data_IF_454284104548
#
_entry.id   IF_454284104548
#
_cell.length_a   1.000
_cell.length_b   1.000
_cell.length_c   1.000
_cell.angle_alpha   90.00
_cell.angle_beta   90.00
_cell.angle_gamma   90.00
#
_symmetry.space_group_name_H-M   'P 1'
#
loop_
_entity.id
_entity.type
_entity.pdbx_description
1 polymer ?
#
# COMPACT_ATOMS: atom_id res chain seq x y z
N UNK A 1 -178.61 -76.05 54.44
CA UNK A 1 -177.88 -75.32 55.48
C UNK A 1 -177.23 -76.33 56.12
N UNK A 2 -176.58 -76.84 56.15
CA UNK A 2 -175.52 -77.42 57.35
C UNK A 2 -173.82 -77.50 56.55
N UNK A 3 -173.32 -76.51 57.62
CA UNK A 3 -171.81 -76.34 57.33
C UNK A 3 -171.05 -77.11 58.37
N UNK A 4 -170.66 -78.28 57.80
CA UNK A 4 -169.40 -79.39 58.79
C UNK A 4 -168.13 -78.82 58.57
N UNK A 5 -167.18 -78.39 59.64
CA UNK A 5 -165.97 -78.28 59.21
C UNK A 5 -164.83 -79.39 58.55
N UNK A 6 -164.57 -79.04 58.10
CA UNK A 6 -163.26 -79.74 57.11
C UNK A 6 -162.15 -79.47 58.55
N UNK A 7 -161.38 -80.64 59.36
CA UNK A 7 -160.41 -80.28 60.00
C UNK A 7 -159.42 -80.23 59.22
N UNK A 8 -158.06 -79.16 58.43
CA UNK A 8 -157.24 -79.23 58.39
C UNK A 8 -156.35 -79.59 59.34
N UNK A 9 -155.27 -80.84 59.20
CA UNK A 9 -154.28 -82.05 59.95
C UNK A 9 -153.37 -80.83 59.86
N UNK A 10 -152.73 -80.89 60.73
CA UNK A 10 -150.98 -79.83 60.67
C UNK A 10 -149.99 -81.01 61.48
N UNK A 11 -148.57 -80.41 60.50
CA UNK A 11 -147.26 -80.94 60.80
C UNK A 11 -147.16 -81.70 62.29
N UNK A 12 -147.03 -83.07 62.41
CA UNK A 12 -146.46 -83.43 63.78
C UNK A 12 -145.53 -83.24 64.82
N UNK A 13 -144.31 -82.12 64.11
CA UNK A 13 -142.91 -81.78 64.50
C UNK A 13 -143.89 -80.60 65.33
N UNK A 14 -143.16 -80.71 66.69
CA UNK A 14 -144.34 -79.43 67.60
C UNK A 14 -143.44 -77.64 67.03
N UNK A 15 -142.34 -78.05 66.43
CA UNK A 15 -141.83 -76.80 65.26
C UNK A 15 -142.25 -76.47 64.33
N UNK A 16 -143.07 -76.94 63.79
CA UNK A 16 -143.50 -76.93 62.63
C UNK A 16 -144.89 -76.49 62.19
N UNK A 17 -145.78 -77.73 63.03
CA UNK A 17 -147.30 -77.53 63.48
C UNK A 17 -148.14 -76.71 62.16
N UNK A 18 -147.41 -76.91 60.68
CA UNK A 18 -148.18 -76.15 59.22
C UNK A 18 -148.83 -76.62 59.19
N UNK A 19 -150.19 -76.39 58.32
CA UNK A 19 -151.57 -77.32 57.98
C UNK A 19 -150.96 -77.45 56.84
N UNK A 20 -151.05 -79.06 56.80
CA UNK A 20 -151.02 -80.27 55.56
C UNK A 20 -152.40 -80.02 54.48
N UNK A 21 -152.40 -80.14 53.40
CA UNK A 21 -153.02 -79.79 52.09
C UNK A 21 -153.94 -80.67 51.98
N UNK A 22 -155.69 -80.17 51.82
CA UNK A 22 -156.63 -81.08 52.00
C UNK A 22 -156.21 -82.89 51.04
N UNK A 23 -156.49 -83.65 51.77
CA UNK A 23 -156.95 -84.69 51.16
C UNK A 23 -157.97 -85.09 49.36
N UNK A 24 -157.19 -85.54 48.48
CA UNK A 24 -157.34 -85.50 47.07
C UNK A 24 -158.54 -86.27 46.76
N UNK A 25 -159.76 -85.99 46.03
CA UNK A 25 -160.60 -86.69 45.92
C UNK A 25 -160.34 -88.44 45.86
N UNK A 26 -159.29 -89.09 45.79
CA UNK A 26 -158.95 -90.52 46.01
C UNK A 26 -158.87 -90.87 46.97
N UNK A 27 -159.73 -91.41 47.76
CA UNK A 27 -159.40 -92.19 49.41
C UNK A 27 -158.58 -92.82 48.93
N UNK A 28 -157.67 -92.74 50.01
CA UNK A 28 -156.55 -94.21 49.97
C UNK A 28 -155.23 -94.34 50.24
N UNK A 29 -155.03 -93.34 50.79
CA UNK A 29 -153.53 -93.48 51.38
C UNK A 29 -153.57 -91.95 52.43
N UNK A 30 -152.91 -91.64 54.14
CA UNK A 30 -152.78 -90.63 54.36
C UNK A 30 -151.45 -89.50 53.78
N UNK A 31 -151.71 -88.31 53.85
CA UNK A 31 -150.57 -87.55 53.27
C UNK A 31 -150.09 -87.23 55.14
N UNK A 32 -149.03 -88.10 55.09
CA UNK A 32 -148.60 -87.75 56.87
C UNK A 32 -147.78 -86.66 57.28
N UNK A 33 -146.57 -86.38 56.42
CA UNK A 33 -145.65 -85.48 56.60
C UNK A 33 -145.59 -84.42 54.84
N UNK A 34 -145.44 -83.17 55.41
CA UNK A 34 -145.15 -82.25 54.28
C UNK A 34 -143.60 -82.34 53.27
N UNK A 35 -144.15 -81.67 52.20
CA UNK A 35 -143.08 -82.34 51.21
C UNK A 35 -141.41 -81.18 51.70
N UNK A 36 -140.47 -81.67 51.95
CA UNK A 36 -139.47 -80.92 51.81
C UNK A 36 -139.22 -79.54 52.96
N UNK A 37 -138.69 -79.29 53.55
CA UNK A 37 -138.05 -78.69 54.66
C UNK A 37 -136.58 -78.55 55.40
N UNK A 38 -135.58 -78.86 54.90
CA UNK A 38 -134.28 -78.88 55.52
C UNK A 38 -134.10 -77.91 56.37
N UNK A 39 -133.58 -78.43 57.24
CA UNK A 39 -133.18 -77.58 58.73
C UNK A 39 -131.51 -77.48 58.97
N UNK A 40 -131.06 -76.68 59.84
CA UNK A 40 -129.69 -76.87 60.03
C UNK A 40 -129.15 -78.37 60.48
N UNK A 41 -128.21 -78.60 59.54
CA UNK A 41 -127.32 -80.01 59.73
C UNK A 41 -127.97 -80.79 58.32
N UNK A 42 -128.63 -80.98 57.36
CA UNK A 42 -129.77 -81.13 56.51
C UNK A 42 -130.58 -82.51 57.00
N UNK A 43 -131.55 -82.26 58.13
CA UNK A 43 -132.27 -82.68 58.34
C UNK A 43 -133.59 -82.68 58.14
N UNK A 44 -133.80 -83.22 57.63
CA UNK A 44 -135.82 -83.30 57.03
C UNK A 44 -136.53 -83.70 58.22
N UNK A 45 -137.64 -82.49 58.59
CA UNK A 45 -138.46 -82.45 59.08
C UNK A 45 -139.19 -84.31 59.48
N UNK A 46 -138.94 -84.96 58.88
CA UNK A 46 -139.26 -86.74 59.52
C UNK A 46 -138.33 -87.52 60.31
N UNK A 47 -137.08 -86.91 59.81
CA UNK A 47 -135.71 -87.77 60.74
C UNK A 47 -135.91 -86.50 61.98
N UNK A 48 -136.42 -85.10 62.48
CA UNK A 48 -136.57 -84.23 63.20
C UNK A 48 -137.40 -84.55 63.91
N UNK A 49 -138.66 -85.43 63.39
CA UNK A 49 -139.95 -85.81 64.37
C UNK A 49 -139.59 -87.06 65.00
N UNK A 50 -138.87 -88.18 63.80
CA UNK A 50 -138.23 -89.44 64.27
C UNK A 50 -137.52 -88.85 65.53
N UNK A 51 -136.64 -88.01 65.66
CA UNK A 51 -135.64 -87.51 66.73
C UNK A 51 -136.52 -86.72 68.07
N UNK A 52 -137.10 -86.47 67.70
CA UNK A 52 -137.82 -85.72 69.15
C UNK A 52 -138.86 -86.93 69.52
N UNK A 53 -139.26 -87.84 68.31
CA UNK A 53 -139.90 -89.01 69.13
C UNK A 53 -139.14 -89.74 69.93
N UNK A 54 -137.97 -90.25 69.49
CA UNK A 54 -136.92 -91.34 70.63
C UNK A 54 -136.63 -90.36 71.43
N UNK A 55 -136.67 -89.29 71.48
CA UNK A 55 -136.22 -88.36 72.31
C UNK A 55 -137.23 -88.56 73.32
N UNK A 56 -138.08 -88.43 73.14
CA UNK A 56 -139.15 -88.45 74.41
C UNK A 56 -139.58 -89.99 75.05
N UNK A 57 -139.38 -90.52 74.08
CA UNK A 57 -139.26 -92.37 74.75
C UNK A 57 -137.87 -92.32 75.44
N UNK A 58 -136.84 -91.84 75.28
CA UNK A 58 -135.42 -91.97 75.77
C UNK A 58 -135.65 -91.20 77.50
N UNK A 59 -135.97 -90.01 77.01
CA UNK A 59 -136.67 -88.99 78.37
C UNK A 59 -137.95 -89.35 78.82
N UNK A 60 -137.67 -90.55 79.34
CA UNK A 60 -139.47 -91.20 79.70
C UNK A 60 -140.07 -90.15 80.49
N UNK A 61 -141.36 -89.81 80.72
CA UNK A 61 -141.98 -88.61 81.11
C UNK A 61 -142.38 -88.38 82.61
N UNK A 62 -141.86 -87.01 83.12
CA UNK A 62 -141.75 -86.84 84.56
C UNK A 62 -140.38 -86.68 85.10
N UNK A 63 -139.65 -85.84 85.62
CA UNK A 63 -138.69 -85.61 86.60
C UNK A 63 -139.07 -86.10 88.02
N UNK A 64 -138.00 -87.13 88.28
CA UNK A 64 -138.27 -86.87 90.14
C UNK A 64 -137.43 -86.24 90.69
N UNK A 65 -138.61 -85.52 91.79
CA UNK A 65 -138.20 -84.68 92.90
C UNK A 65 -136.63 -84.65 93.32
N UNK A 66 -136.01 -85.76 93.23
CA UNK A 66 -134.68 -86.08 94.23
C UNK A 66 -133.59 -85.49 93.25
N UNK A 67 -133.76 -84.59 91.97
CA UNK A 67 -132.61 -84.28 91.75
C UNK A 67 -132.15 -82.74 91.16
N UNK A 68 -132.95 -82.17 91.95
CA UNK A 68 -133.00 -80.87 92.19
C UNK A 68 -131.42 -80.51 93.10
N UNK A 69 -131.62 -81.30 94.52
CA UNK A 69 -130.58 -80.62 95.26
C UNK A 69 -129.06 -81.30 94.41
N UNK A 70 -129.04 -82.31 93.96
CA UNK A 70 -127.62 -82.26 93.22
C UNK A 70 -127.68 -81.80 92.54
N UNK A 71 -128.25 -81.28 91.46
CA UNK A 71 -127.83 -80.20 90.50
C UNK A 71 -126.99 -78.75 91.28
N UNK A 72 -128.27 -78.42 92.06
CA UNK A 72 -128.02 -77.17 92.70
C UNK A 72 -126.17 -77.14 93.79
N UNK A 73 -126.25 -78.32 94.13
CA UNK A 73 -124.52 -78.61 94.91
C UNK A 73 -123.43 -78.70 93.66
N UNK A 74 -123.43 -78.89 92.76
CA UNK A 74 -123.27 -78.95 91.41
C UNK A 74 -122.73 -77.28 90.48
N UNK A 75 -123.99 -76.73 90.59
CA UNK A 75 -123.57 -75.79 90.25
C UNK A 75 -123.01 -74.44 91.02
N UNK A 76 -122.80 -74.94 92.84
CA UNK A 76 -122.04 -73.88 93.46
C UNK A 76 -120.75 -73.97 93.40
N UNK A 77 -120.61 -75.75 92.74
CA UNK A 77 -119.39 -75.92 93.14
C UNK A 77 -118.83 -75.77 91.73
N UNK A 78 -119.17 -75.65 90.56
CA UNK A 78 -119.07 -74.86 89.40
C UNK A 78 -118.79 -73.19 89.38
N UNK A 79 -119.56 -72.79 90.18
CA UNK A 79 -119.67 -71.32 90.21
C UNK A 79 -118.45 -71.18 91.34
N UNK A 80 -118.08 -71.61 91.99
CA UNK A 80 -117.05 -71.60 92.81
C UNK A 80 -115.28 -71.90 91.94
N UNK A 81 -115.56 -72.67 90.89
CA UNK A 81 -114.66 -72.72 90.09
C UNK A 81 -114.40 -71.78 89.03
N UNK A 82 -115.93 -71.13 88.64
CA UNK A 82 -115.45 -70.52 87.66
C UNK A 82 -115.23 -68.91 87.66
N UNK A 83 -115.49 -68.63 88.99
CA UNK A 83 -114.92 -67.44 89.49
C UNK A 83 -113.56 -67.29 89.80
N UNK A 84 -112.84 -68.29 90.13
CA UNK A 84 -111.06 -68.12 90.45
C UNK A 84 -110.89 -68.25 88.86
N UNK A 85 -111.28 -69.17 87.84
CA UNK A 85 -111.08 -69.37 86.27
C UNK A 85 -111.34 -68.05 85.40
N UNK A 86 -112.36 -67.15 85.37
CA UNK A 86 -112.80 -65.92 85.17
C UNK A 86 -111.88 -64.83 85.73
N UNK A 87 -111.62 -64.75 86.96
CA UNK A 87 -110.43 -64.33 87.29
C UNK A 87 -109.20 -64.22 86.66
N UNK A 88 -109.04 -65.53 86.66
CA UNK A 88 -107.73 -65.99 85.88
C UNK A 88 -107.06 -65.69 84.98
N UNK A 89 -108.44 -65.95 83.63
CA UNK A 89 -108.48 -65.57 82.34
C UNK A 89 -108.23 -63.96 82.48
N UNK A 90 -109.12 -63.02 82.95
CA UNK A 90 -108.60 -61.87 82.91
C UNK A 90 -107.60 -60.96 83.39
N UNK A 91 -106.64 -61.27 84.60
CA UNK A 91 -105.41 -61.48 84.67
C UNK A 91 -104.37 -61.76 83.42
N UNK A 92 -104.49 -63.14 82.99
CA UNK A 92 -104.07 -63.18 81.93
C UNK A 92 -104.01 -62.63 80.79
N UNK A 93 -105.22 -61.70 80.65
CA UNK A 93 -105.75 -60.93 79.50
C UNK A 93 -104.98 -59.80 79.56
N UNK A 94 -105.11 -59.35 80.65
CA UNK A 94 -104.66 -58.06 81.22
C UNK A 94 -102.82 -57.91 80.90
N UNK A 95 -102.45 -59.19 81.71
CA UNK A 95 -100.77 -59.61 81.48
C UNK A 95 -100.44 -59.71 79.99
N UNK A 96 -101.16 -59.89 79.01
CA UNK A 96 -101.01 -60.53 77.61
C UNK A 96 -100.99 -59.08 77.02
N UNK A 97 -102.28 -58.05 77.45
CA UNK A 97 -102.41 -56.58 76.85
C UNK A 97 -100.73 -55.66 77.57
N UNK A 98 -100.58 -55.97 78.77
CA UNK A 98 -99.40 -55.53 79.02
C UNK A 98 -97.93 -55.78 78.31
N UNK A 99 -97.96 -57.26 78.23
CA UNK A 99 -96.74 -57.69 77.74
C UNK A 99 -96.61 -57.12 76.10
N UNK A 100 -97.76 -57.45 75.23
CA UNK A 100 -98.15 -56.99 74.02
C UNK A 100 -97.48 -55.19 74.21
N UNK A 101 -98.33 -54.76 74.65
CA UNK A 101 -97.58 -52.89 74.90
C UNK A 101 -96.48 -52.88 75.34
N UNK A 102 -95.47 -53.56 76.26
CA UNK A 102 -94.11 -53.65 76.09
C UNK A 102 -93.09 -54.08 75.14
N UNK A 103 -93.84 -55.55 74.44
CA UNK A 103 -93.29 -55.82 73.41
C UNK A 103 -93.05 -54.38 71.99
N UNK A 104 -94.16 -54.18 72.31
CA UNK A 104 -94.37 -52.98 70.57
C UNK A 104 -93.59 -51.31 71.50
N UNK A 105 -93.74 -51.24 72.47
CA UNK A 105 -92.37 -50.47 72.83
C UNK A 105 -91.10 -50.60 72.96
N UNK A 106 -91.07 -51.99 72.89
CA UNK A 106 -89.57 -52.47 73.11
C UNK A 106 -89.07 -52.17 71.98
N UNK A 107 -89.99 -52.51 70.91
CA UNK A 107 -89.90 -52.17 69.43
C UNK A 107 -89.72 -51.36 68.92
N UNK A 108 -90.69 -50.43 69.06
CA UNK A 108 -90.40 -49.00 68.81
C UNK A 108 -88.95 -48.06 69.10
N UNK A 109 -88.86 -48.73 70.07
CA UNK A 109 -87.47 -48.17 71.14
C UNK A 109 -86.30 -48.90 70.30
N UNK A 110 -86.42 -49.80 70.26
CA UNK A 110 -85.15 -50.82 69.11
C UNK A 110 -84.92 -50.11 67.95
N UNK A 111 -86.16 -49.59 66.93
CA UNK A 111 -86.42 -49.09 65.39
C UNK A 111 -85.66 -47.66 65.96
N UNK A 112 -85.95 -46.82 66.33
CA UNK A 112 -85.60 -45.40 66.97
C UNK A 112 -83.97 -45.74 67.13
N UNK A 113 -83.58 -46.29 67.95
CA UNK A 113 -82.10 -47.10 68.52
C UNK A 113 -81.27 -46.87 67.26
N UNK A 114 -81.96 -48.34 66.42
CA UNK A 114 -81.47 -48.11 64.77
C UNK A 114 -81.14 -47.29 63.46
N UNK A 115 -82.23 -46.45 63.59
CA UNK A 115 -82.60 -44.71 62.82
C UNK A 115 -81.28 -43.94 63.61
N UNK A 116 -81.41 -43.82 64.81
CA UNK A 116 -80.49 -42.77 65.18
C UNK A 116 -78.77 -43.94 64.97
N UNK A 117 -78.68 -44.82 64.95
CA UNK A 117 -76.99 -45.31 64.74
C UNK A 117 -76.88 -45.60 63.32
N UNK A 118 -77.69 -45.39 62.21
CA UNK A 118 -77.41 -45.12 61.28
C UNK A 118 -77.54 -43.94 60.76
N UNK A 119 -78.19 -42.89 60.77
CA UNK A 119 -78.04 -41.66 60.81
C UNK A 119 -76.56 -41.52 61.64
N UNK A 120 -76.38 -41.62 62.75
CA UNK A 120 -74.90 -41.55 63.19
C UNK A 120 -73.76 -41.91 62.20
N UNK A 121 -73.79 -43.45 61.97
CA UNK A 121 -72.91 -44.07 60.86
C UNK A 121 -72.62 -43.19 59.39
N UNK A 122 -73.88 -42.42 58.73
CA UNK A 122 -73.87 -42.33 57.73
C UNK A 122 -73.16 -40.36 57.89
N UNK A 123 -73.22 -40.14 58.75
CA UNK A 123 -72.47 -38.86 59.61
C UNK A 123 -71.34 -39.03 59.57
N UNK A 124 -71.27 -39.78 60.32
CA UNK A 124 -69.51 -40.24 60.52
C UNK A 124 -68.72 -40.67 59.18
N UNK A 125 -69.60 -41.52 58.65
CA UNK A 125 -68.60 -41.74 56.92
C UNK A 125 -68.88 -40.57 55.98
N UNK A 126 -69.64 -39.84 56.40
CA UNK A 126 -69.82 -38.46 55.40
C UNK A 126 -68.53 -37.66 55.89
N UNK A 127 -68.20 -37.60 57.41
CA UNK A 127 -67.01 -36.76 57.36
C UNK A 127 -65.85 -37.02 57.76
N UNK A 128 -65.48 -38.43 57.06
CA UNK A 128 -64.32 -39.23 56.94
C UNK A 128 -64.18 -39.10 55.72
N UNK A 129 -65.23 -39.06 54.39
CA UNK A 129 -65.18 -38.92 53.35
C UNK A 129 -64.43 -37.70 53.01
N UNK A 130 -65.03 -36.57 53.44
CA UNK A 130 -64.34 -35.02 53.86
C UNK A 130 -63.35 -35.31 53.83
N UNK A 131 -62.94 -35.28 55.01
CA UNK A 131 -61.27 -35.48 55.54
C UNK A 131 -60.49 -36.50 54.30
N UNK A 132 -60.65 -37.23 53.86
CA UNK A 132 -60.05 -37.99 52.99
C UNK A 132 -59.99 -37.13 51.46
N UNK A 133 -61.21 -36.42 51.29
CA UNK A 133 -60.86 -35.76 50.01
C UNK A 133 -60.10 -34.76 50.52
N UNK A 134 -60.00 -33.48 51.30
CA UNK A 134 -59.63 -32.32 51.83
C UNK A 134 -58.16 -32.66 52.11
N UNK A 135 -57.49 -33.93 52.25
CA UNK A 135 -55.88 -34.31 52.26
C UNK A 135 -55.85 -34.72 50.86
N UNK A 136 -56.47 -35.45 50.22
CA UNK A 136 -56.24 -35.47 48.50
C UNK A 136 -56.09 -34.09 47.91
N UNK A 137 -56.91 -32.99 48.08
CA UNK A 137 -56.77 -32.07 48.21
C UNK A 137 -56.00 -30.89 47.87
N UNK A 138 -55.55 -31.21 48.74
CA UNK A 138 -54.05 -30.20 49.71
C UNK A 138 -52.77 -31.61 49.51
N UNK A 139 -52.82 -32.59 49.16
CA UNK A 139 -51.51 -33.48 48.61
C UNK A 139 -51.79 -33.07 46.65
N UNK A 140 -52.68 -32.43 46.48
CA UNK A 140 -52.65 -32.17 44.54
C UNK A 140 -52.15 -30.96 45.03
N UNK A 141 -53.14 -30.01 45.58
CA UNK A 141 -52.31 -28.57 45.86
C UNK A 141 -50.51 -28.61 45.96
N UNK A 142 -50.26 -28.79 46.87
CA UNK A 142 -48.89 -29.10 47.41
C UNK A 142 -47.87 -29.33 45.93
N UNK A 143 -48.43 -30.70 45.39
CA UNK A 143 -47.74 -31.18 44.24
C UNK A 143 -48.02 -30.00 42.94
N UNK A 144 -49.19 -29.60 42.67
CA UNK A 144 -49.03 -28.42 41.64
C UNK A 144 -48.26 -27.11 42.11
N UNK A 145 -48.06 -26.83 43.54
CA UNK A 145 -47.24 -26.01 44.07
C UNK A 145 -45.60 -25.96 43.63
N UNK A 146 -45.25 -27.44 43.98
CA UNK A 146 -43.85 -27.88 43.62
C UNK A 146 -43.64 -27.93 42.06
N UNK A 147 -44.70 -28.69 41.19
CA UNK A 147 -44.76 -28.12 39.98
C UNK A 147 -43.97 -26.84 39.27
N UNK A 148 -44.62 -26.28 40.17
CA UNK A 148 -44.63 -24.75 39.73
C UNK A 148 -43.41 -24.01 39.73
N UNK A 149 -42.89 -24.43 41.62
CA UNK A 149 -41.79 -24.07 41.58
C UNK A 149 -40.47 -24.53 40.82
N UNK A 150 -40.46 -25.63 40.64
CA UNK A 150 -40.10 -26.63 39.59
C UNK A 150 -39.36 -25.95 38.27
N UNK A 151 -40.93 -25.24 37.76
CA UNK A 151 -40.74 -24.90 36.17
C UNK A 151 -40.34 -22.97 36.36
N UNK A 152 -40.55 -22.58 37.09
CA UNK A 152 -39.85 -21.72 37.50
C UNK A 152 -38.86 -21.51 37.81
N UNK A 153 -38.01 -22.42 38.28
CA UNK A 153 -36.66 -22.57 38.45
C UNK A 153 -35.99 -23.15 37.40
N UNK A 154 -36.46 -23.82 36.43
CA UNK A 154 -36.42 -24.25 34.94
C UNK A 154 -36.17 -22.99 34.31
N UNK A 155 -36.85 -22.27 34.10
CA UNK A 155 -37.66 -20.74 33.03
C UNK A 155 -36.34 -19.61 33.73
N UNK A 156 -35.69 -19.51 35.39
CA UNK A 156 -34.25 -19.19 35.45
C UNK A 156 -33.73 -19.42 34.95
N UNK A 157 -33.11 -20.56 35.52
CA UNK A 157 -31.61 -21.08 34.48
C UNK A 157 -31.73 -20.72 33.26
N UNK A 158 -32.90 -21.48 31.86
CA UNK A 158 -32.75 -20.67 31.07
C UNK A 158 -32.54 -19.50 30.50
N UNK A 159 -33.03 -18.57 31.36
CA UNK A 159 -33.19 -16.80 30.96
C UNK A 159 -31.39 -16.48 31.44
N UNK A 160 -30.92 -16.94 32.64
CA UNK A 160 -29.29 -17.19 32.82
C UNK A 160 -28.58 -17.39 31.68
N UNK A 161 -28.68 -18.56 31.21
CA UNK A 161 -28.14 -19.34 30.14
C UNK A 161 -28.49 -18.39 28.99
N UNK A 162 -29.06 -17.81 28.47
CA UNK A 162 -29.79 -17.44 27.28
C UNK A 162 -28.74 -15.60 27.60
N UNK A 163 -28.78 -15.00 28.65
CA UNK A 163 -28.26 -14.13 29.19
C UNK A 163 -26.88 -13.91 28.53
N UNK A 164 -26.09 -15.17 29.13
CA UNK A 164 -24.30 -15.55 28.93
C UNK A 164 -24.02 -15.69 27.76
N UNK A 165 -25.39 -16.83 26.77
CA UNK A 165 -24.78 -16.91 25.69
C UNK A 165 -24.68 -15.57 24.66
N UNK A 166 -25.58 -14.48 25.03
CA UNK A 166 -25.99 -12.98 24.07
C UNK A 166 -24.66 -12.54 24.77
N UNK A 167 -24.21 -12.54 25.91
CA UNK A 167 -22.73 -12.01 26.20
C UNK A 167 -21.64 -12.38 25.34
N UNK A 168 -21.97 -13.49 25.27
CA UNK A 168 -20.63 -14.17 24.19
C UNK A 168 -20.96 -13.43 23.07
N UNK A 169 -22.00 -13.79 22.50
CA UNK A 169 -22.59 -13.49 21.07
C UNK A 169 -22.00 -11.89 20.65
N UNK A 170 -22.05 -11.00 21.65
CA UNK A 170 -21.71 -9.95 21.78
C UNK A 170 -20.42 -9.30 22.63
N UNK A 171 -19.75 -10.02 23.20
CA UNK A 171 -18.30 -10.24 22.54
C UNK A 171 -17.59 -10.67 21.76
N UNK A 172 -17.96 -11.65 21.12
CA UNK A 172 -17.38 -12.38 19.45
C UNK A 172 -17.90 -11.27 18.68
N UNK A 173 -18.55 -10.69 18.69
CA UNK A 173 -19.35 -9.36 17.56
C UNK A 173 -18.26 -8.19 18.17
N UNK A 174 -17.63 -7.84 18.99
CA UNK A 174 -17.01 -6.95 19.31
C UNK A 174 -15.62 -7.03 18.80
N UNK A 175 -14.95 -8.26 19.40
CA UNK A 175 -13.87 -8.88 18.87
C UNK A 175 -13.77 -9.19 17.34
N UNK A 176 -14.78 -9.24 16.56
CA UNK A 176 -14.37 -9.29 15.06
C UNK A 176 -14.81 -8.27 14.65
N UNK A 177 -15.41 -7.11 15.20
CA UNK A 177 -15.18 -5.55 14.27
C UNK A 177 -14.07 -4.90 14.94
N UNK A 178 -13.39 -5.45 16.26
CA UNK A 178 -12.55 -4.91 16.26
C UNK A 178 -10.52 -5.15 15.48
N UNK A 179 -11.21 -6.80 14.98
CA UNK A 179 -9.96 -7.47 14.17
C UNK A 179 -10.31 -7.27 13.09
N UNK A 180 -11.32 -6.66 12.27
CA UNK A 180 -11.30 -6.06 10.95
C UNK A 180 -11.06 -4.42 11.34
N UNK A 181 -11.27 -3.92 12.22
CA UNK A 181 -10.82 -2.61 11.98
C UNK A 181 -9.02 -2.52 11.98
N UNK A 182 -8.57 -3.29 12.94
CA UNK A 182 -6.63 -3.71 13.20
C UNK A 182 -6.26 -4.26 11.59
N UNK A 183 -7.30 -4.94 10.97
CA UNK A 183 -7.32 -5.10 9.34
C UNK A 183 -7.12 -4.34 8.51
N UNK A 184 -8.31 -3.43 8.81
CA UNK A 184 -8.54 -2.28 8.00
C UNK A 184 -7.25 -0.72 8.15
N UNK A 185 -6.26 -0.86 9.13
CA UNK A 185 -5.60 0.23 9.67
C UNK A 185 -4.06 -0.71 8.98
N UNK A 186 -3.97 -2.19 9.35
CA UNK A 186 -2.72 -3.01 8.81
C UNK A 186 -2.46 -2.69 7.12
N UNK A 187 -3.60 -2.98 6.58
CA UNK A 187 -3.83 -2.49 4.96
C UNK A 187 -3.73 -1.50 4.40
N UNK A 188 -4.09 -0.10 5.23
CA UNK A 188 -3.61 1.42 5.11
C UNK A 188 -2.09 1.64 5.01
N UNK A 189 -1.54 1.05 6.04
CA UNK A 189 -0.24 1.46 6.42
C UNK A 189 0.46 0.37 5.23
N UNK A 190 0.71 -0.60 4.96
CA UNK A 190 0.99 -1.20 3.99
C UNK A 190 0.93 -0.30 2.76
N UNK A 191 -0.04 0.06 2.02
CA UNK A 191 -0.28 0.69 0.81
C UNK A 191 0.09 2.03 1.29
N UNK A 192 0.40 2.88 2.34
CA UNK A 192 1.16 3.79 2.26
C UNK A 192 2.69 3.92 2.16
N UNK A 193 3.17 2.90 2.79
CA UNK A 193 4.86 2.12 2.70
C UNK A 193 5.00 2.16 0.89
N UNK A 194 4.18 1.14 0.54
CA UNK A 194 4.13 0.75 -0.89
C UNK A 194 4.24 2.08 -1.19
N UNK A 195 3.28 2.94 -1.73
CA UNK A 195 3.34 4.19 -2.77
C UNK A 195 4.35 5.06 -1.94
N UNK A 196 4.67 5.23 -0.66
CA UNK A 196 6.06 5.88 -0.45
C UNK A 196 6.97 5.18 -0.92
N UNK A 197 7.48 3.85 -1.02
CA UNK A 197 8.36 3.55 -1.84
C UNK A 197 8.57 3.52 -2.96
N UNK A 198 7.05 3.66 -3.76
CA UNK A 198 7.06 3.73 -5.22
C UNK A 198 7.54 5.28 -5.63
N UNK A 199 7.41 6.34 -4.58
CA UNK A 199 7.54 7.92 -5.12
C UNK A 199 9.12 7.46 -4.76
N UNK A 200 9.72 6.82 -4.05
CA UNK A 200 11.50 6.72 -3.66
C UNK A 200 12.10 6.57 -4.99
N UNK A 201 11.12 5.44 -5.83
CA UNK A 201 11.70 4.85 -6.51
C UNK A 201 11.62 5.56 -8.15
N UNK A 202 10.45 6.34 -8.15
CA UNK A 202 10.24 7.40 -9.24
C UNK A 202 11.26 8.59 -9.02
N UNK A 203 11.77 9.10 -8.19
CA UNK A 203 12.61 9.85 -7.83
C UNK A 203 13.99 9.50 -7.74
N UNK A 204 14.16 8.34 -7.43
CA UNK A 204 15.54 7.38 -7.94
C UNK A 204 15.43 7.46 -9.24
N UNK A 205 14.76 7.22 -10.17
CA UNK A 205 14.96 7.21 -11.48
C UNK A 205 15.25 8.65 -12.07
N UNK A 206 14.56 9.82 -12.00
CA UNK A 206 14.36 10.85 -12.45
C UNK A 206 15.66 11.26 -12.19
N UNK A 207 15.94 10.89 -10.77
CA UNK A 207 17.60 11.69 -10.56
C UNK A 207 18.63 10.62 -11.53
N UNK A 208 18.79 9.68 -11.62
CA UNK A 208 19.21 8.90 -12.48
C UNK A 208 19.41 9.34 -13.84
N UNK A 209 17.91 9.98 -14.26
CA UNK A 209 17.78 10.38 -15.95
C UNK A 209 18.22 11.69 -16.41
N UNK A 210 18.84 12.55 -15.20
CA UNK A 210 19.00 13.54 -14.45
C UNK A 210 20.36 13.59 -14.67
N UNK A 211 20.73 12.81 -13.81
CA UNK A 211 22.18 12.44 -13.76
C UNK A 211 23.09 12.20 -15.49
N UNK A 212 22.64 10.93 -16.07
CA UNK A 212 22.28 10.86 -17.55
C UNK A 212 22.69 11.66 -18.52
N UNK A 213 21.89 12.40 -18.52
CA UNK A 213 21.40 13.67 -19.44
C UNK A 213 22.57 14.45 -19.11
N UNK A 214 22.78 14.85 -17.78
CA UNK A 214 24.05 15.74 -17.74
C UNK A 214 25.39 15.44 -17.76
N UNK A 215 25.39 13.83 -17.85
CA UNK A 215 26.73 13.06 -18.00
C UNK A 215 26.85 13.50 -19.73
N UNK A 216 25.66 13.03 -20.27
CA UNK A 216 25.90 13.55 -22.04
C UNK A 216 26.27 14.28 -22.73
N UNK A 217 25.44 15.60 -22.18
CA UNK A 217 25.97 17.34 -22.36
C UNK A 217 27.15 17.24 -22.12
N UNK A 218 27.73 16.97 -20.90
CA UNK A 218 29.24 17.06 -20.90
C UNK A 218 30.47 16.65 -21.41
N UNK A 219 29.84 15.40 -21.56
CA UNK A 219 30.56 14.51 -23.26
C UNK A 219 30.57 15.19 -24.83
N UNK A 220 29.40 15.71 -25.24
CA UNK A 220 29.26 16.79 -26.02
C UNK A 220 30.10 17.82 -26.00
N UNK A 221 30.23 18.60 -24.86
CA UNK A 221 30.32 19.71 -24.68
C UNK A 221 32.03 19.52 -24.69
N UNK A 222 32.56 18.39 -24.06
CA UNK A 222 34.24 18.20 -24.54
C UNK A 222 34.41 17.64 -25.83
N UNK A 223 33.40 16.72 -26.68
CA UNK A 223 33.70 16.82 -28.07
C UNK A 223 33.80 17.63 -28.48
N UNK A 224 33.22 18.50 -28.80
CA UNK A 224 32.63 20.06 -29.25
C UNK A 224 33.84 20.70 -29.24
N UNK A 225 34.69 20.91 -27.89
CA UNK A 225 35.16 21.75 -27.16
C UNK A 225 36.77 21.00 -28.32
N UNK A 226 36.92 19.99 -28.22
CA UNK A 226 38.13 18.89 -28.79
C UNK A 226 38.64 19.53 -30.62
N UNK A 227 36.86 19.13 -30.97
CA UNK A 227 36.85 19.48 -32.24
C UNK A 227 36.92 20.63 -32.85
N UNK A 228 36.92 21.71 -31.83
CA UNK A 228 37.31 23.40 -32.32
C UNK A 228 39.37 23.48 -31.94
N UNK A 229 39.29 23.10 -30.86
CA UNK A 229 40.50 22.80 -30.61
C UNK A 229 41.54 21.80 -32.05
N UNK A 230 41.32 21.16 -32.38
CA UNK A 230 41.77 20.41 -33.50
C UNK A 230 41.31 21.00 -34.24
N UNK A 231 40.55 22.08 -34.98
CA UNK A 231 40.57 22.56 -35.57
C UNK A 231 41.69 24.00 -36.19
N UNK A 232 41.22 24.28 -34.84
CA UNK A 232 42.34 25.84 -34.44
C UNK A 232 43.77 25.21 -34.47
N UNK A 233 44.14 24.15 -34.36
CA UNK A 233 45.46 23.59 -34.35
C UNK A 233 45.79 23.27 -35.95
N UNK A 234 44.94 22.72 -36.32
CA UNK A 234 45.07 22.62 -38.45
C UNK A 234 45.05 24.01 -38.84
N UNK A 235 44.57 24.56 -38.71
CA UNK A 235 44.83 26.06 -39.28
C UNK A 235 46.15 26.80 -38.73
N UNK A 236 46.45 26.79 -37.02
CA UNK A 236 47.84 27.54 -37.07
C UNK A 236 49.04 26.35 -37.81
N UNK A 237 48.87 25.17 -37.59
CA UNK A 237 49.70 24.49 -38.31
C UNK A 237 49.80 24.45 -40.45
N UNK A 238 48.78 25.27 -40.76
CA UNK A 238 48.54 24.90 -42.28
C UNK A 238 49.35 26.91 -42.27
N UNK A 239 49.30 27.48 -41.21
CA UNK A 239 49.76 29.37 -40.79
C UNK A 239 51.29 28.98 -40.97
N UNK A 240 51.74 28.36 -39.84
CA UNK A 240 53.04 27.98 -39.65
C UNK A 240 53.38 27.30 -40.94
N UNK A 241 53.12 26.60 -41.81
CA UNK A 241 53.88 26.00 -43.00
C UNK A 241 54.25 26.91 -44.07
N UNK A 242 52.82 27.89 -44.24
CA UNK A 242 53.01 28.95 -44.89
C UNK A 242 54.26 29.70 -44.53
N UNK A 243 54.48 30.17 -43.48
CA UNK A 243 55.35 30.91 -43.17
C UNK A 243 56.66 30.73 -43.40
N UNK A 244 57.21 29.06 -42.87
CA UNK A 244 58.07 28.67 -42.88
C UNK A 244 58.64 28.77 -44.41
N UNK A 245 57.57 28.70 -45.82
CA UNK A 245 57.59 28.23 -46.75
C UNK A 245 58.33 29.71 -47.60
N UNK A 246 57.26 31.06 -46.81
CA UNK A 246 57.84 32.20 -46.81
C UNK A 246 58.96 32.57 -46.28
N UNK A 247 59.37 32.33 -45.68
CA UNK A 247 60.96 32.36 -44.56
C UNK A 247 62.19 31.53 -45.79
N UNK A 248 61.91 30.53 -45.90
CA UNK A 248 62.47 30.00 -46.97
C UNK A 248 62.92 30.69 -48.18
N UNK A 249 61.44 31.34 -49.14
CA UNK A 249 61.37 31.66 -50.58
C UNK A 249 62.47 32.92 -50.29
N UNK A 250 62.41 34.18 -49.03
CA UNK A 250 63.12 34.91 -48.69
C UNK A 250 64.87 34.54 -48.49
N UNK A 251 65.30 33.40 -48.00
CA UNK A 251 66.05 33.15 -47.32
C UNK A 251 66.99 32.95 -48.85
N UNK A 252 65.91 31.83 -49.61
CA UNK A 252 66.91 31.63 -51.75
C UNK A 252 67.10 32.86 -51.92
N UNK A 253 66.29 34.20 -52.12
CA UNK A 253 65.98 35.00 -52.79
C UNK A 253 67.12 35.71 -52.06
N UNK A 254 67.78 36.00 -50.81
CA UNK A 254 69.17 36.82 -49.91
C UNK A 254 69.95 35.76 -50.40
N UNK A 255 70.40 34.84 -50.54
CA UNK A 255 71.44 33.56 -51.08
C UNK A 255 71.33 34.48 -52.75
N UNK A 256 70.59 34.24 -53.22
CA UNK A 256 70.43 34.82 -54.95
C UNK A 256 70.99 36.13 -54.75
N UNK A 257 70.48 36.98 -54.09
CA UNK A 257 70.83 38.60 -54.32
C UNK A 257 72.70 38.48 -53.76
N UNK A 258 72.70 37.81 -52.31
CA UNK A 258 74.63 37.74 -52.07
C UNK A 258 75.17 37.43 -53.24
N UNK A 259 75.08 35.84 -53.87
CA UNK A 259 75.43 35.47 -54.83
C UNK A 259 75.99 36.66 -56.24
N UNK A 260 74.63 37.17 -56.65
CA UNK A 260 74.95 38.08 -57.57
C UNK A 260 75.71 39.58 -56.83
N UNK A 261 75.46 39.77 -55.62
CA UNK A 261 76.66 40.95 -55.34
C UNK A 261 78.17 40.58 -55.16
N UNK A 262 77.81 39.14 -54.67
CA UNK A 262 79.42 38.34 -54.79
C UNK A 262 79.95 38.76 -56.53
N UNK A 263 78.94 38.20 -57.15
CA UNK A 263 79.60 38.03 -58.66
C UNK A 263 79.27 39.95 -59.17
N UNK A 264 79.13 40.44 -58.31
CA UNK A 264 79.22 42.25 -58.85
C UNK A 264 80.77 42.41 -58.16
N UNK A 265 81.06 41.92 -57.28
CA UNK A 265 82.04 42.50 -56.23
C UNK A 265 83.37 41.72 -56.86
N UNK A 266 83.33 40.81 -57.48
CA UNK A 266 84.08 39.44 -58.53
C UNK A 266 84.46 40.39 -59.69
N UNK A 267 83.39 40.86 -60.21
CA UNK A 267 83.22 41.85 -61.62
C UNK A 267 84.06 43.44 -61.32
N UNK A 268 83.74 44.09 -60.70
CA UNK A 268 84.48 45.01 -59.61
C UNK A 268 85.90 44.57 -59.36
N UNK A 269 86.08 43.69 -58.52
CA UNK A 269 87.75 43.46 -58.15
C UNK A 269 88.44 43.30 -59.66
N UNK A 270 88.11 42.47 -60.52
CA UNK A 270 88.69 41.88 -61.88
C UNK A 270 88.66 43.24 -62.92
N UNK A 271 87.97 43.88 -62.77
CA UNK A 271 88.01 45.74 -63.74
C UNK A 271 88.78 46.20 -62.95
N UNK A 272 89.06 46.92 -61.23
CA UNK A 272 90.03 47.49 -60.96
C UNK A 272 91.12 46.76 -61.10
N UNK A 273 91.32 45.20 -60.94
CA UNK A 273 92.64 44.46 -60.87
C UNK A 273 93.33 44.52 -63.02
N UNK A 274 92.85 44.55 -63.60
CA UNK A 274 92.49 45.18 -65.11
C UNK A 274 92.61 46.84 -65.50
N UNK A 275 92.34 47.47 -64.45
CA UNK A 275 92.84 48.93 -64.70
C UNK A 275 94.00 49.53 -63.74
N UNK A 276 94.31 48.81 -62.39
CA UNK A 276 95.33 48.55 -62.29
C UNK A 276 96.56 48.43 -63.12
N UNK A 277 96.49 47.16 -63.68
CA UNK A 277 97.15 46.52 -64.33
C UNK A 277 97.96 47.20 -65.87
N UNK A 278 96.47 48.24 -66.47
CA UNK A 278 96.58 49.10 -67.22
C UNK A 278 97.39 50.56 -67.02
N UNK A 279 97.05 51.03 -65.25
CA UNK A 279 97.84 52.06 -64.94
C UNK A 279 98.78 51.62 -64.87
N UNK A 280 99.49 50.63 -64.13
CA UNK A 280 100.88 49.98 -64.18
C UNK A 280 102.02 50.22 -65.72
N UNK A 281 100.90 49.18 -66.55
CA UNK A 281 101.66 49.31 -67.89
C UNK A 281 101.87 50.16 -68.49
N UNK A 282 100.74 51.53 -68.16
CA UNK A 282 100.78 53.04 -68.86
C UNK A 282 101.84 53.46 -68.00
N UNK A 283 101.93 53.55 -66.95
CA UNK A 283 102.93 53.82 -66.13
C UNK A 283 104.56 53.44 -65.96
N UNK A 284 104.92 52.17 -66.55
CA UNK A 284 106.13 51.76 -67.09
C UNK A 284 106.34 52.10 -68.48
N UNK A 285 105.36 52.31 -69.11
CA UNK A 285 105.64 52.69 -70.76
C UNK A 285 106.02 53.93 -70.66
N UNK A 286 105.32 54.90 -69.85
CA UNK A 286 106.00 56.26 -69.26
C UNK A 286 107.14 56.56 -68.45
N UNK A 287 107.77 55.27 -67.83
CA UNK A 287 108.95 54.98 -66.71
C UNK A 287 109.65 54.85 -68.43
N UNK A 288 109.77 54.29 -68.89
CA UNK A 288 110.51 53.55 -70.13
C UNK A 288 110.91 54.54 -71.18
N UNK A 289 109.58 55.44 -71.47
CA UNK A 289 109.91 56.74 -72.21
C UNK A 289 110.54 57.46 -71.48
N UNK A 290 110.54 57.67 -70.50
CA UNK A 290 111.27 58.84 -69.55
C UNK A 290 112.77 58.31 -69.21
N UNK A 291 112.64 57.11 -69.38
CA UNK A 291 114.38 56.84 -69.72
C UNK A 291 114.45 56.74 -71.06
N UNK A 292 114.13 56.86 -71.85
CA UNK A 292 114.19 57.10 -73.19
C UNK A 292 115.38 58.64 -73.83
N UNK A 293 113.94 58.86 -73.41
CA UNK A 293 113.93 60.70 -73.30
C UNK A 293 115.14 61.37 -72.99
N UNK A 294 115.39 60.39 -71.42
CA UNK A 294 116.71 60.80 -70.27
C UNK A 294 117.80 60.54 -71.03
N UNK A 295 118.45 59.24 -72.11
CA UNK A 295 119.40 58.71 -72.58
C UNK A 295 119.50 59.66 -74.36
N UNK A 296 118.40 59.92 -74.22
CA UNK A 296 118.66 60.82 -75.68
C UNK A 296 119.16 61.88 -75.18
N UNK A 297 118.53 63.16 -74.38
CA UNK A 297 119.22 64.19 -73.51
C UNK A 297 120.40 64.10 -73.29
N UNK A 298 121.08 62.83 -72.72
CA UNK A 298 122.61 62.49 -72.48
C UNK A 298 123.04 62.57 -73.59
N UNK A 299 122.91 61.48 -74.35
CA UNK A 299 123.77 61.28 -75.94
C UNK A 299 123.82 62.98 -76.71
N UNK A 300 122.94 63.50 -77.19
CA UNK A 300 122.90 65.11 -77.18
C UNK A 300 123.97 66.07 -76.37
N UNK A 301 124.17 65.78 -74.64
CA UNK A 301 124.81 66.25 -74.06
C UNK A 301 126.42 66.03 -74.16
N UNK A 302 126.08 64.58 -74.38
CA UNK A 302 128.16 64.00 -74.95
C UNK A 302 128.16 64.71 -76.00
N UNK A 303 127.48 64.78 -77.03
CA UNK A 303 127.94 65.49 -78.15
C UNK A 303 128.30 67.21 -78.16
N UNK A 304 127.60 68.05 -77.31
CA UNK A 304 127.52 69.34 -77.47
C UNK A 304 129.14 69.63 -76.53
N UNK A 305 129.45 68.73 -75.70
CA UNK A 305 130.43 68.44 -74.60
C UNK A 305 131.97 67.90 -75.82
N UNK A 306 131.87 67.18 -76.57
CA UNK A 306 132.39 66.63 -77.93
C UNK A 306 132.38 67.99 -78.77
N UNK A 307 131.55 68.60 -79.38
CA UNK A 307 131.98 70.35 -80.01
C UNK A 307 132.33 70.86 -79.74
N UNK A 308 132.16 71.16 -78.06
CA UNK A 308 132.84 72.34 -77.55
C UNK A 308 134.17 72.03 -77.12
N UNK A 309 134.48 70.80 -76.92
CA UNK A 309 136.40 70.16 -76.63
C UNK A 309 136.99 70.45 -78.33
N UNK A 310 136.14 70.10 -79.31
CA UNK A 310 136.75 70.26 -80.68
C UNK A 310 136.99 71.92 -81.34
N UNK A 311 136.31 72.94 -80.41
CA UNK A 311 136.40 74.22 -80.11
C UNK A 311 136.97 74.94 -79.66
N UNK A 312 137.58 74.87 -78.31
CA UNK A 312 138.65 75.48 -77.32
C UNK A 312 140.41 74.66 -78.17
N UNK A 313 140.25 73.12 -78.73
CA UNK A 313 141.64 73.13 -79.59
C UNK A 313 142.00 73.84 -80.56
N UNK A 314 140.83 74.50 -81.27
CA UNK A 314 140.76 75.39 -82.08
C UNK A 314 141.22 77.00 -81.79
N UNK A 315 140.78 77.12 -80.89
CA UNK A 315 141.52 78.70 -80.22
C UNK A 315 142.61 78.47 -79.81
N UNK A 316 143.10 77.47 -78.97
CA UNK A 316 144.41 76.94 -78.90
C UNK A 316 145.78 76.99 -79.44
N UNK A 317 144.96 76.58 -80.77
CA UNK A 317 146.08 76.63 -82.04
C UNK A 317 146.29 78.16 -82.69
N UNK A 318 144.78 78.38 -83.06
CA UNK A 318 144.90 80.18 -83.59
C UNK A 318 145.77 81.10 -82.55
N UNK A 319 146.00 81.28 -80.86
CA UNK A 319 146.17 81.47 -79.89
C UNK A 319 147.84 81.89 -80.27
N UNK A 320 148.27 80.52 -80.19
CA UNK A 320 150.07 79.83 -80.14
C UNK A 320 150.54 80.37 -81.77
N UNK A 321 149.54 80.50 -82.68
CA UNK A 321 149.81 80.82 -84.02
C UNK A 321 150.25 82.81 -83.90
N UNK A 322 148.95 83.44 -83.10
CA UNK A 322 149.25 84.55 -82.85
C UNK A 322 150.72 85.10 -81.84
N UNK A 323 150.78 84.31 -80.96
CA UNK A 323 151.92 84.61 -80.23
C UNK A 323 153.76 84.46 -81.19
N UNK A 324 153.29 83.59 -82.02
CA UNK A 324 154.78 83.67 -82.94
C UNK A 324 154.83 84.21 -83.90
N UNK A 325 153.54 85.09 -84.26
CA UNK A 325 153.73 86.27 -85.40
C UNK A 325 154.21 87.53 -84.52
N UNK A 326 153.75 87.79 -83.06
CA UNK A 326 154.33 88.54 -82.51
C UNK A 326 155.79 88.61 -81.87
N UNK A 327 156.30 87.07 -81.41
CA UNK A 327 157.56 87.57 -81.55
C UNK A 327 158.24 87.63 -82.24
N UNK A 328 158.03 87.56 -83.56
CA UNK A 328 158.45 87.50 -85.17
C UNK A 328 158.85 89.26 -85.75
N UNK A 329 157.73 89.77 -85.41
CA UNK A 329 157.45 91.30 -85.07
C UNK A 329 158.71 91.87 -84.08
N UNK A 330 158.36 91.46 -82.69
CA UNK A 330 159.30 92.08 -81.94
C UNK A 330 160.99 91.78 -82.66
N UNK A 331 161.81 90.75 -82.75
CA UNK A 331 162.71 90.36 -83.50
C UNK A 331 162.42 91.25 -84.59
N UNK A 332 162.10 91.60 -85.61
CA UNK A 332 162.07 92.49 -86.41
C UNK A 332 162.24 94.20 -86.24
N UNK A 333 161.47 94.70 -85.27
CA UNK A 333 162.20 95.65 -84.50
C UNK A 333 163.89 95.98 -83.92
N UNK A 334 163.69 95.13 -83.03
CA UNK A 334 164.76 94.61 -82.33
C UNK A 334 166.29 94.95 -83.36
N UNK A 335 165.93 94.12 -84.35
CA UNK A 335 167.23 94.48 -85.64
C UNK A 335 167.08 95.35 -86.96
N UNK A 336 165.88 96.46 -86.33
CA UNK A 336 166.13 97.88 -87.07
C UNK A 336 166.84 99.18 -86.09
N UNK A 337 166.83 99.11 -84.74
CA UNK A 337 167.30 100.07 -84.08
C UNK A 337 168.82 99.56 -83.16
N UNK A 338 169.40 98.14 -84.15
CA UNK A 338 170.67 98.78 -83.52
C UNK A 338 171.36 98.51 -84.83
N UNK A 339 171.03 99.48 -85.96
CA UNK A 339 172.03 99.78 -86.96
C UNK A 339 172.12 101.20 -87.19
N UNK A 340 172.00 102.02 -86.08
CA UNK A 340 171.83 103.07 -86.52
C UNK A 340 172.27 103.85 -84.72
N UNK A 341 173.74 103.80 -84.39
CA UNK A 341 174.33 105.15 -83.64
C UNK A 341 175.15 105.40 -84.39
N UNK A 342 175.42 106.94 -84.99
CA UNK A 342 176.50 107.45 -85.23
C UNK A 342 176.81 108.91 -84.33
N UNK A 343 177.64 109.97 -84.24
CA UNK A 343 178.24 110.01 -83.40
C UNK A 343 178.15 111.47 -82.67
N UNK A 344 178.71 112.07 -81.86
CA UNK A 344 178.85 113.45 -81.25
C UNK A 344 178.62 114.83 -81.81
N UNK A 345 177.93 115.46 -81.77
CA UNK A 345 178.13 117.09 -81.58
C UNK A 345 178.32 117.70 -82.64
N UNK A 346 177.25 119.33 -83.15
CA UNK A 346 178.03 120.33 -83.54
C UNK A 346 177.04 120.70 -85.31
N UNK A 347 176.40 121.72 -84.85
CA UNK A 347 176.24 122.57 -85.97
C UNK A 347 174.62 122.23 -86.89
N UNK A 348 173.88 123.11 -87.01
CA UNK A 348 172.87 124.25 -87.69
C UNK A 348 173.25 124.39 -88.99
N UNK A 349 172.28 124.49 -90.06
CA UNK A 349 170.59 124.35 -90.29
C UNK A 349 170.44 125.03 -91.38
N UNK A 350 169.25 124.70 -92.09
CA UNK A 350 167.94 124.22 -91.89
C UNK A 350 167.53 124.10 -93.46
N UNK A 351 166.26 122.80 -92.91
CA UNK A 351 165.26 122.59 -93.84
C UNK A 351 165.40 121.93 -95.07
N UNK A 352 164.58 121.08 -95.92
CA UNK A 352 163.41 120.61 -95.31
C UNK A 352 162.48 119.63 -96.19
N UNK A 353 161.63 119.16 -96.27
CA UNK A 353 160.26 117.95 -96.73
C UNK A 353 160.94 117.15 -97.71
N UNK A 354 160.43 115.73 -97.01
CA UNK A 354 159.10 115.07 -96.96
C UNK A 354 158.86 113.98 -97.97
N UNK A 355 159.29 112.71 -97.77
CA UNK A 355 158.05 111.57 -99.14
C UNK A 355 157.17 110.90 -98.41
N UNK A 356 156.30 109.92 -98.74
CA UNK A 356 155.32 110.29 -97.41
C UNK A 356 154.67 108.46 -97.36
N UNK A 357 156.02 107.42 -98.00
CA UNK A 357 155.58 106.30 -98.05
C UNK A 357 155.29 105.86 -96.47
N UNK A 358 156.62 106.12 -95.27
CA UNK A 358 156.89 105.60 -94.29
C UNK A 358 155.48 106.09 -92.67
N UNK A 359 154.48 106.91 -93.44
CA UNK A 359 153.41 107.49 -92.78
C UNK A 359 152.11 106.35 -92.88
N UNK A 360 152.28 105.69 -93.70
CA UNK A 360 151.22 104.97 -93.60
C UNK A 360 150.95 103.41 -92.77
N UNK A 361 152.24 102.93 -92.80
CA UNK A 361 152.38 102.41 -91.56
C UNK A 361 152.37 102.66 -90.36
N UNK A 362 152.68 103.54 -89.66
CA UNK A 362 152.58 103.84 -88.19
C UNK A 362 150.94 104.27 -87.85
N UNK A 363 149.96 104.46 -88.97
CA UNK A 363 149.18 104.59 -89.01
C UNK A 363 147.79 103.44 -88.33
N UNK A 364 148.20 102.39 -88.82
CA UNK A 364 147.62 101.12 -89.29
C UNK A 364 147.37 100.17 -87.84
N UNK A 365 148.99 100.52 -86.95
CA UNK A 365 149.74 99.64 -86.22
C UNK A 365 149.02 100.43 -84.78
N UNK A 366 147.99 101.58 -84.69
CA UNK A 366 146.91 101.94 -83.40
C UNK A 366 145.77 102.04 -83.90
N UNK A 367 144.92 101.36 -84.90
CA UNK A 367 143.84 101.46 -85.10
C UNK A 367 143.34 100.05 -84.89
N UNK A 368 144.35 98.67 -85.04
CA UNK A 368 144.05 97.95 -84.01
C UNK A 368 143.73 97.66 -82.85
N UNK A 369 143.79 98.73 -81.99
CA UNK A 369 144.20 98.73 -80.52
C UNK A 369 142.99 98.57 -79.56
N UNK A 370 141.99 99.23 -80.99
CA UNK A 370 140.95 100.19 -80.08
C UNK A 370 139.45 99.68 -80.41
N UNK A 371 139.06 98.20 -81.06
CA UNK A 371 138.06 97.46 -81.06
C UNK A 371 138.00 96.14 -80.81
N UNK A 372 138.69 95.81 -79.74
CA UNK A 372 138.00 94.44 -79.03
C UNK A 372 137.22 94.32 -78.21
N UNK A 373 135.98 94.42 -78.63
CA UNK A 373 135.12 93.32 -77.26
C UNK A 373 134.12 92.57 -78.53
#
# INVERSE_FOLDING_TARGET
MTQTVTRTGRCAFERCREPLPAPGPRGGRPFEYCPERDWPGGYTCKQLAAAEAALAEALGTAPSPHLAGATSAFVDTADRVLEPLTALASALQELRTSAAAEVAAAAEQADRSQEEAARERALREAATRRADQAVADGDTAEQEKLAAQADRELAREEARTAREERAEALRARQDAEAAKHEADLALARVTAERDAARRQADQAAATATATVAAITAAADQRVRAASTAETAAREQAAELRAEVKALRQRLAEQEQELRSAERASERLRGETEQRIERITTDAERRVDQARAETAALRTDQDRRAGELGAQTERADRLQRACDHYLELLDRIAETAETAEQPPGDGGTDPAGQRSPALRAVAVLARTRATTGA
#
